data_IF_261387980610
#
_entry.id   IF_261387980610
#
_cell.length_a   1.000
_cell.length_b   1.000
_cell.length_c   1.000
_cell.angle_alpha   90.00
_cell.angle_beta   90.00
_cell.angle_gamma   90.00
#
_symmetry.space_group_name_H-M   'P 1'
#
loop_
_entity.id
_entity.type
_entity.pdbx_description
1 polymer ?
#
# COMPACT_ATOMS: atom_id res chain seq x y z
N UNK A 1 -10.67 25.40 8.26
CA UNK A 1 -10.22 23.90 8.95
C UNK A 1 -10.28 23.11 8.28
N UNK A 2 -11.63 22.47 7.79
CA UNK A 2 -11.64 21.41 6.90
C UNK A 2 -10.48 21.08 5.47
N UNK A 3 -10.91 22.41 4.73
CA UNK A 3 -9.35 22.21 3.81
C UNK A 3 -7.88 22.02 4.36
N UNK A 4 -7.56 22.87 5.45
CA UNK A 4 -6.29 22.12 6.11
C UNK A 4 -6.32 20.23 6.34
N UNK A 5 -7.57 20.00 7.25
CA UNK A 5 -7.14 18.87 7.51
C UNK A 5 -7.18 17.67 5.91
N UNK A 6 -8.14 18.19 4.64
CA UNK A 6 -8.01 17.41 3.46
C UNK A 6 -6.65 17.91 2.78
N UNK A 7 -5.67 18.45 2.65
CA UNK A 7 -4.21 19.00 2.50
C UNK A 7 -3.49 18.03 3.25
N UNK A 8 -3.84 17.96 4.58
CA UNK A 8 -2.77 17.50 5.63
C UNK A 8 -2.93 15.47 4.90
N UNK A 9 -4.09 15.41 4.89
CA UNK A 9 -4.46 13.83 4.35
C UNK A 9 -3.50 13.69 2.95
N UNK A 10 -4.48 13.99 1.96
CA UNK A 10 -3.52 14.64 0.81
C UNK A 10 -1.64 14.74 0.80
N UNK A 11 -1.39 14.98 1.43
CA UNK A 11 0.11 14.68 1.32
C UNK A 11 0.75 13.51 2.35
N UNK A 12 -0.24 13.06 3.08
CA UNK A 12 0.29 11.73 3.83
C UNK A 12 -0.23 10.43 2.56
N UNK A 13 -1.33 10.61 1.57
CA UNK A 13 -1.18 9.63 0.76
C UNK A 13 -0.50 9.83 -0.39
N UNK A 14 -0.06 11.03 -0.43
CA UNK A 14 1.12 11.44 -1.45
C UNK A 14 2.42 10.82 -0.86
N UNK A 15 2.53 10.67 0.16
CA UNK A 15 4.02 9.77 1.12
C UNK A 15 3.58 8.47 0.78
N UNK A 16 2.67 8.30 1.27
CA UNK A 16 2.34 6.05 0.94
C UNK A 16 2.53 5.82 -0.45
N UNK A 17 1.66 6.74 -1.29
CA UNK A 17 2.23 6.47 -2.85
C UNK A 17 3.53 6.42 -3.42
N UNK A 18 4.39 7.20 -2.87
CA UNK A 18 5.82 7.27 -3.11
C UNK A 18 6.35 5.94 -2.67
N UNK A 19 5.74 5.43 -0.89
CA UNK A 19 6.86 4.74 -0.74
C UNK A 19 6.38 3.27 -1.38
N UNK A 20 5.14 3.52 -2.34
CA UNK A 20 4.11 2.58 -3.13
C UNK A 20 4.99 2.35 -4.37
N UNK A 21 5.62 3.42 -4.87
CA UNK A 21 5.85 3.35 -6.06
C UNK A 21 7.36 3.15 -6.15
N UNK A 22 8.18 3.35 -4.91
CA UNK A 22 10.16 3.34 -4.75
C UNK A 22 10.05 2.36 -4.56
N UNK A 23 9.22 1.15 -3.91
CA UNK A 23 9.28 -0.57 -3.76
C UNK A 23 9.14 -1.04 -4.80
N UNK A 24 8.01 -0.87 -5.74
CA UNK A 24 7.99 -1.32 -7.23
C UNK A 24 8.91 -1.37 -7.92
N UNK A 25 9.61 -0.11 -8.00
CA UNK A 25 10.70 -0.12 -8.98
C UNK A 25 11.58 -1.00 -7.92
N UNK A 26 12.07 -0.74 -7.04
CA UNK A 26 13.02 -1.85 -6.55
C UNK A 26 13.07 -3.30 -7.06
N UNK A 27 11.56 -3.31 -7.23
CA UNK A 27 11.34 -5.21 -7.33
C UNK A 27 11.48 -5.55 -8.77
N UNK A 28 10.93 -3.95 -10.03
CA UNK A 28 11.59 -4.41 -11.31
C UNK A 28 13.12 -4.26 -11.57
N UNK A 29 13.71 -3.49 -10.70
CA UNK A 29 14.71 -3.45 -10.95
C UNK A 29 15.57 -5.21 -10.61
N UNK A 30 15.58 -6.00 -9.67
CA UNK A 30 15.59 -7.10 -9.64
C UNK A 30 15.23 -8.06 -10.36
N UNK A 31 13.84 -8.22 -10.75
CA UNK A 31 13.25 -8.61 -12.33
C UNK A 31 14.21 -8.62 -13.36
N UNK A 32 14.35 -7.24 -13.72
CA UNK A 32 15.46 -6.72 -14.76
C UNK A 32 16.98 -7.76 -14.53
N UNK A 33 17.48 -7.98 -13.58
CA UNK A 33 18.35 -8.30 -13.39
C UNK A 33 18.45 -9.91 -13.39
N UNK A 34 17.22 -10.59 -13.66
CA UNK A 34 16.91 -12.12 -13.70
C UNK A 34 16.68 -12.70 -12.06
N UNK A 35 16.52 -12.39 -11.39
CA UNK A 35 16.35 -12.48 -9.80
C UNK A 35 15.26 -12.43 -9.18
N UNK A 36 14.19 -12.29 -9.22
CA UNK A 36 12.65 -12.36 -9.43
C UNK A 36 12.34 -12.25 -7.44
N UNK A 37 13.37 -13.35 -6.85
CA UNK A 37 12.95 -14.11 -5.86
C UNK A 37 14.17 -14.17 -4.78
N UNK A 38 14.11 -12.23 -4.87
CA UNK A 38 14.79 -12.51 -3.52
C UNK A 38 14.12 -11.83 -2.27
N UNK A 39 14.75 -12.09 -1.01
CA UNK A 39 14.12 -12.10 0.60
C UNK A 39 13.93 -10.67 0.17
N UNK A 40 14.73 -9.39 -0.03
CA UNK A 40 14.35 -8.51 -0.29
C UNK A 40 12.86 -7.39 -0.99
N UNK A 41 13.09 -8.60 -2.21
CA UNK A 41 11.49 -8.33 -2.61
C UNK A 41 9.93 -8.63 -1.26
N UNK A 42 10.07 -9.44 -1.07
CA UNK A 42 9.13 -9.84 0.30
C UNK A 42 9.00 -8.82 1.06
N UNK A 43 10.33 -8.01 1.59
CA UNK A 43 9.94 -6.88 2.71
C UNK A 43 9.70 -6.03 1.45
N UNK A 44 10.00 -5.51 0.74
CA UNK A 44 9.36 -4.81 -0.45
C UNK A 44 7.43 -4.82 -1.19
N UNK A 45 7.25 -5.87 -0.77
CA UNK A 45 5.92 -6.26 -0.64
C UNK A 45 5.18 -5.76 0.06
N UNK A 46 5.75 -6.26 1.51
CA UNK A 46 5.11 -5.94 3.24
C UNK A 46 4.80 -4.94 3.25
N UNK A 47 6.06 -3.76 2.29
CA UNK A 47 6.11 -2.18 2.96
C UNK A 47 5.05 -1.53 1.96
N UNK A 48 4.90 -2.21 0.76
CA UNK A 48 3.82 -2.06 -0.42
C UNK A 48 2.28 -1.84 0.49
N UNK A 49 1.90 -3.10 1.19
CA UNK A 49 0.62 -3.64 2.02
C UNK A 49 0.84 -2.61 3.35
N UNK A 50 1.48 -2.40 3.93
CA UNK A 50 1.43 -1.67 4.74
C UNK A 50 1.26 0.07 4.09
N UNK A 51 1.89 0.56 3.47
CA UNK A 51 1.40 2.16 2.77
C UNK A 51 -0.36 1.52 1.98
N UNK A 52 -0.31 0.93 1.66
CA UNK A 52 -1.59 0.88 0.72
C UNK A 52 -2.98 0.25 2.03
N UNK A 53 -2.83 -0.06 3.25
CA UNK A 53 -3.54 -0.32 4.16
C UNK A 53 -3.38 1.66 5.00
N UNK A 54 -2.36 2.39 4.75
CA UNK A 54 -2.47 3.81 5.27
C UNK A 54 -3.03 4.48 4.40
N UNK A 55 -3.31 4.34 2.84
CA UNK A 55 -4.19 5.17 2.15
C UNK A 55 -5.71 4.21 2.58
N UNK A 56 -5.86 3.11 2.67
CA UNK A 56 -6.89 3.21 3.24
C UNK A 56 -7.61 3.53 4.53
N UNK A 57 -6.87 3.54 5.59
CA UNK A 57 -7.26 4.28 6.66
C UNK A 57 -7.62 5.97 6.30
N UNK A 58 -6.50 6.56 5.61
CA UNK A 58 -6.22 7.92 4.86
C UNK A 58 -7.69 8.19 4.46
N UNK A 59 -8.40 7.65 3.51
CA UNK A 59 -9.20 7.64 2.72
C UNK A 59 -10.63 7.33 3.42
N UNK A 60 -11.10 6.36 4.78
CA UNK A 60 -11.69 6.89 5.69
C UNK A 60 -11.59 7.98 6.60
N UNK A 61 -10.58 8.23 7.12
CA UNK A 61 -10.50 9.69 7.53
C UNK A 61 -11.01 10.94 6.65
N UNK A 62 -10.87 11.14 5.33
CA UNK A 62 -11.64 11.69 3.88
C UNK A 62 -12.86 11.64 4.34
N UNK A 63 -13.13 10.42 4.34
CA UNK A 63 -14.78 10.39 4.53
C UNK A 63 -15.47 10.27 5.64
N UNK A 64 -14.77 10.91 6.73
CA UNK A 64 -15.69 11.06 7.88
C UNK A 64 -15.58 12.75 7.89
N UNK A 65 -14.24 13.34 7.69
CA UNK A 65 -14.31 14.82 7.12
C UNK A 65 -15.50 15.00 5.91
N UNK A 66 -15.67 14.58 4.99
CA UNK A 66 -16.65 14.63 4.17
C UNK A 66 -18.37 14.58 5.19
N UNK A 67 -18.22 13.64 5.62
CA UNK A 67 -19.69 13.27 6.33
C UNK A 67 -19.75 14.75 7.19
N UNK A 68 -18.90 14.91 8.24
CA UNK A 68 -18.63 16.54 9.10
C UNK A 68 -19.22 17.70 8.31
N UNK A 69 -19.00 17.65 6.84
CA UNK A 69 -18.90 19.03 6.38
C UNK A 69 -20.45 18.75 5.71
N UNK A 70 -20.90 17.80 5.36
CA UNK A 70 -22.34 17.63 4.97
C UNK A 70 -23.32 18.08 6.21
N UNK A 71 -23.12 17.89 7.76
CA UNK A 71 -23.65 17.89 8.16
C UNK A 71 -23.65 19.10 8.62
N UNK A 72 -22.70 20.36 8.23
CA UNK A 72 -22.75 21.66 8.15
C UNK A 72 -23.21 22.95 6.71
N UNK A 73 -24.07 21.87 6.27
CA UNK A 73 -24.71 22.58 4.58
C UNK A 73 -23.35 22.74 3.80
N UNK A 74 -22.13 22.13 3.73
CA UNK A 74 -20.88 22.50 3.09
C UNK A 74 -20.83 21.66 2.22
N UNK A 75 -21.24 21.91 0.54
CA UNK A 75 -21.42 21.21 -0.13
C UNK A 75 -19.72 20.50 -0.68
N UNK A 76 -20.23 19.21 -0.89
CA UNK A 76 -19.04 18.43 -1.00
C UNK A 76 -19.28 17.45 -2.27
N UNK A 77 -17.97 16.96 -2.78
CA UNK A 77 -18.19 15.42 -3.56
C UNK A 77 -18.85 14.33 -2.61
N UNK A 78 -19.74 13.19 -3.81
CA UNK A 78 -20.27 12.25 -2.38
C UNK A 78 -18.79 11.25 -2.55
N UNK A 79 -18.39 10.66 -1.54
CA UNK A 79 -17.75 9.47 -0.76
C UNK A 79 -18.09 8.26 -0.62
N UNK A 80 -17.44 7.07 -0.99
CA UNK A 80 -17.45 5.94 -0.86
C UNK A 80 -16.66 5.12 -0.57
N UNK A 81 -16.68 4.19 0.60
CA UNK A 81 -15.33 3.57 0.86
C UNK A 81 -14.88 2.20 -0.29
N UNK A 82 -14.00 2.22 -0.94
CA UNK A 82 -13.53 0.97 -1.64
C UNK A 82 -13.27 -0.67 -1.02
N UNK A 83 -13.95 -1.38 -1.16
CA UNK A 83 -13.83 -2.58 -0.69
C UNK A 83 -12.96 -3.13 -1.69
N UNK A 84 -12.98 -2.62 -3.08
CA UNK A 84 -11.51 -2.91 -3.73
C UNK A 84 -9.81 -2.74 -3.61
N UNK A 85 -10.13 -1.58 -2.66
CA UNK A 85 -8.92 -0.74 -2.07
C UNK A 85 -8.21 -1.67 -0.97
N UNK A 86 -9.35 -2.22 0.38
CA UNK A 86 -9.32 -2.82 0.91
C UNK A 86 -8.93 -4.93 0.59
N UNK A 87 -8.89 -5.20 -0.40
CA UNK A 87 -9.03 -6.60 -0.89
C UNK A 87 -7.83 -6.93 -1.42
N UNK A 88 -7.20 -5.85 -1.76
CA UNK A 88 -5.55 -5.40 -3.07
C UNK A 88 -4.53 -5.55 -1.91
N UNK A 89 -5.15 -4.37 -0.90
CA UNK A 89 -4.23 -4.44 0.78
C UNK A 89 -3.76 -6.25 1.45
N UNK A 90 -5.18 -6.22 1.46
CA UNK A 90 -5.08 -7.88 1.64
C UNK A 90 -4.22 -8.92 0.80
N UNK A 91 -4.34 -8.37 -0.44
CA UNK A 91 -4.09 -9.51 -1.20
C UNK A 91 -2.42 -9.36 -1.29
N UNK A 92 -2.37 -7.93 -1.30
CA UNK A 92 -0.49 -7.70 -1.34
C UNK A 92 0.01 -8.07 -0.13
N UNK A 93 -0.09 -8.34 1.25
CA UNK A 93 0.16 -8.86 2.32
C UNK A 93 0.18 -10.70 2.62
N UNK A 94 -0.74 -11.24 1.58
CA UNK A 94 -0.60 -12.67 1.14
C UNK A 94 0.44 -12.94 0.35
N UNK A 95 0.58 -11.63 -0.69
CA UNK A 95 1.61 -11.98 -1.98
C UNK A 95 2.89 -11.73 -0.95
N UNK A 96 3.23 -11.01 0.03
CA UNK A 96 4.85 -10.67 0.81
C UNK A 96 5.17 -11.86 1.82
N UNK A 97 3.68 -12.67 2.13
CA UNK A 97 3.96 -13.82 2.44
C UNK A 97 4.41 -14.78 1.81
N UNK A 98 3.97 -15.19 1.01
CA UNK A 98 4.21 -15.97 -0.17
C UNK A 98 5.66 -15.96 -0.75
N UNK A 99 5.63 -15.00 -1.26
CA UNK A 99 7.18 -14.69 -1.21
C UNK A 99 8.47 -14.79 -0.16
N UNK A 100 8.23 -14.24 1.33
CA UNK A 100 8.88 -15.14 1.74
C UNK A 100 8.97 -16.24 2.39
N UNK A 101 8.20 -17.18 1.89
CA UNK A 101 8.23 -18.53 2.22
C UNK A 101 9.15 -18.94 1.19
N UNK A 102 8.68 -18.64 -0.48
CA UNK A 102 9.21 -19.18 -1.78
C UNK A 102 10.71 -18.46 -1.74
N UNK A 103 11.53 -17.38 -1.50
CA UNK A 103 12.73 -16.95 -1.11
C UNK A 103 13.48 -18.32 -0.01
N UNK A 104 12.81 -18.46 0.71
CA UNK A 104 13.43 -19.53 1.95
C UNK A 104 13.40 -20.93 1.46
N UNK A 105 12.59 -21.66 1.02
CA UNK A 105 12.68 -22.66 -0.15
C UNK A 105 13.96 -22.63 -0.75
N UNK A 106 13.64 -21.43 -1.61
CA UNK A 106 15.02 -21.64 -3.11
C UNK A 106 16.37 -21.92 -1.83
N UNK A 107 16.88 -21.09 -0.70
CA UNK A 107 17.64 -20.38 -0.12
C UNK A 107 17.95 -22.06 0.39
N UNK A 108 17.17 -23.04 0.81
CA UNK A 108 17.16 -24.47 1.30
C UNK A 108 17.72 -24.96 0.17
N UNK A 109 17.50 -25.54 -1.09
CA UNK A 109 17.47 -26.03 -2.31
C UNK A 109 19.22 -25.20 -2.78
N UNK A 110 19.29 -24.54 -2.27
CA UNK A 110 20.72 -23.84 -2.99
C UNK A 110 21.87 -24.48 -1.91
N UNK A 111 21.48 -24.76 -1.04
CA UNK A 111 22.48 -25.73 0.00
C UNK A 111 22.73 -27.08 -0.04
N UNK A 112 21.91 -27.30 -0.97
CA UNK A 112 21.84 -28.82 -0.92
C UNK A 112 22.62 -29.98 -1.92
N UNK A 113 23.49 -28.63 -2.84
CA UNK A 113 24.07 -28.70 -4.14
C UNK A 113 25.44 -28.52 -3.86
#
# INVERSE_FOLDING_TARGET
MAMRLALLIGLGVGWAAHVVFSRLVGIIDTVRDGDPFVAANALRLQAIGWAMLAIQLLDLALGATTAWMVVHRIAVLDWTPSLGGWLATLMIFVLARVFAIGTRMRDDLAMTI
#
